data_IF_453452919689
#
_entry.id   IF_453452919689
#
_cell.length_a   1.000
_cell.length_b   1.000
_cell.length_c   1.000
_cell.angle_alpha   90.00
_cell.angle_beta   90.00
_cell.angle_gamma   90.00
#
_symmetry.space_group_name_H-M   'P 1'
#
loop_
_entity.id
_entity.type
_entity.pdbx_description
1 polymer ?
#
# COMPACT_ATOMS: atom_id res chain seq x y z
N UNK A 1 -30.89 -21.06 26.58
CA UNK A 1 -30.03 -20.00 26.59
C UNK A 1 -28.87 -20.05 26.85
N UNK A 2 -28.50 -20.30 27.67
CA UNK A 2 -26.86 -20.61 28.71
C UNK A 2 -26.26 -21.34 28.17
N UNK A 3 -26.50 -22.49 26.86
CA UNK A 3 -25.61 -23.66 26.45
C UNK A 3 -25.48 -22.96 24.98
N UNK A 4 -26.29 -22.33 24.43
CA UNK A 4 -26.07 -21.73 22.98
C UNK A 4 -25.16 -20.72 23.26
N UNK A 5 -25.28 -19.70 23.96
CA UNK A 5 -24.06 -18.62 25.01
C UNK A 5 -22.61 -18.96 24.75
N UNK A 6 -22.53 -20.45 25.62
CA UNK A 6 -21.32 -21.11 26.10
C UNK A 6 -20.68 -21.74 24.61
N UNK A 7 -21.57 -21.91 23.54
CA UNK A 7 -21.25 -22.75 22.42
C UNK A 7 -20.39 -21.72 21.73
N UNK A 8 -21.28 -20.24 21.80
CA UNK A 8 -21.16 -18.75 21.08
C UNK A 8 -19.67 -19.05 21.08
N UNK A 9 -19.76 -18.74 23.14
CA UNK A 9 -18.47 -17.74 23.55
C UNK A 9 -16.89 -19.27 23.46
N UNK A 10 -17.12 -20.15 23.45
CA UNK A 10 -16.38 -21.00 22.95
C UNK A 10 -15.40 -21.03 21.18
N UNK A 11 -16.77 -20.72 20.89
CA UNK A 11 -15.76 -20.73 18.96
C UNK A 11 -15.40 -19.58 18.95
N UNK A 12 -15.74 -18.81 19.27
CA UNK A 12 -15.55 -16.99 19.36
C UNK A 12 -14.08 -17.20 19.93
N UNK A 13 -13.66 -17.48 21.05
CA UNK A 13 -12.38 -17.85 21.63
C UNK A 13 -11.64 -18.52 20.79
N UNK A 14 -12.03 -19.52 20.40
CA UNK A 14 -10.89 -20.42 19.35
C UNK A 14 -11.00 -19.62 17.96
N UNK A 15 -11.39 -19.22 17.30
CA UNK A 15 -11.42 -18.43 15.91
C UNK A 15 -10.57 -17.23 16.58
N UNK A 16 -10.81 -16.40 16.89
CA UNK A 16 -10.03 -15.33 17.95
C UNK A 16 -8.60 -15.21 18.23
N UNK A 17 -8.47 -16.40 18.99
CA UNK A 17 -7.20 -17.45 18.99
C UNK A 17 -6.26 -17.44 17.72
N UNK A 18 -6.89 -18.28 17.15
CA UNK A 18 -6.62 -18.61 15.98
C UNK A 18 -6.47 -17.46 14.78
N UNK A 19 -6.92 -16.87 14.77
CA UNK A 19 -7.06 -15.56 13.11
C UNK A 19 -6.22 -14.48 13.62
N UNK A 20 -6.00 -13.91 15.40
CA UNK A 20 -5.67 -12.94 15.60
C UNK A 20 -3.81 -13.53 15.12
N UNK A 21 -3.48 -14.89 15.65
CA UNK A 21 -2.46 -15.32 15.54
C UNK A 21 -1.63 -15.60 14.11
N UNK A 22 -3.06 -15.69 12.92
CA UNK A 22 -2.64 -15.64 12.01
C UNK A 22 -2.34 -14.30 11.33
N UNK A 23 -2.98 -13.32 11.82
CA UNK A 23 -2.86 -11.99 11.13
C UNK A 23 -1.83 -11.55 12.19
N UNK A 24 -1.14 -11.45 13.05
CA UNK A 24 -0.06 -11.17 13.93
C UNK A 24 0.76 -10.39 13.54
N UNK A 25 1.86 -11.38 11.98
CA UNK A 25 3.09 -10.69 11.91
C UNK A 25 2.06 -9.59 10.33
N UNK A 26 1.49 -9.37 9.92
CA UNK A 26 0.28 -9.04 9.21
C UNK A 26 0.37 -7.24 9.72
N UNK A 27 -0.68 -7.75 11.09
CA UNK A 27 -1.05 -6.47 11.90
C UNK A 27 0.10 -5.60 12.45
N UNK A 28 1.32 -6.16 13.08
CA UNK A 28 2.51 -5.65 13.12
C UNK A 28 3.45 -4.83 11.95
N UNK A 29 3.06 -5.40 10.50
CA UNK A 29 3.72 -5.05 10.07
C UNK A 29 3.42 -3.69 9.14
N UNK A 30 1.99 -3.47 9.25
CA UNK A 30 0.89 -2.72 8.93
C UNK A 30 0.84 -1.13 9.87
N UNK A 31 1.01 -1.82 11.07
CA UNK A 31 0.96 -0.80 12.36
C UNK A 31 2.44 -0.10 12.48
N UNK A 32 2.94 -0.73 12.42
CA UNK A 32 4.84 -0.42 12.09
C UNK A 32 5.15 1.00 10.61
N UNK A 33 4.67 -0.36 9.70
CA UNK A 33 4.38 1.02 8.39
C UNK A 33 3.15 1.56 8.10
N UNK A 34 2.37 1.90 9.04
CA UNK A 34 1.51 3.52 9.28
C UNK A 34 2.18 4.52 9.83
N UNK A 35 2.69 3.72 10.61
CA UNK A 35 3.56 5.02 11.77
C UNK A 35 4.67 5.71 10.87
N UNK A 36 5.06 5.10 10.15
CA UNK A 36 6.65 5.41 9.22
C UNK A 36 6.05 6.17 8.20
N UNK A 37 4.92 6.04 8.08
CA UNK A 37 3.88 6.89 6.80
C UNK A 37 3.56 8.34 7.15
N UNK A 38 3.17 8.18 8.77
CA UNK A 38 2.52 9.09 9.25
C UNK A 38 3.84 10.62 9.60
N UNK A 39 4.88 9.97 10.12
CA UNK A 39 6.28 10.60 10.09
C UNK A 39 7.41 10.09 9.11
N UNK A 40 7.19 10.95 8.02
CA UNK A 40 8.48 10.96 6.75
C UNK A 40 9.51 11.23 6.82
N UNK A 41 9.65 12.07 8.40
CA UNK A 41 11.19 12.86 8.33
C UNK A 41 11.49 11.57 9.28
N UNK A 42 11.24 10.36 9.84
CA UNK A 42 11.82 9.29 10.10
C UNK A 42 12.92 8.39 9.52
N UNK A 43 13.37 8.76 8.66
CA UNK A 43 14.14 8.29 7.72
C UNK A 43 13.68 7.36 6.61
N UNK A 44 12.74 7.63 5.68
CA UNK A 44 12.69 7.73 4.56
C UNK A 44 13.37 8.38 3.79
N UNK A 45 14.23 9.48 3.86
CA UNK A 45 15.17 10.04 3.04
C UNK A 45 14.14 10.69 2.02
N UNK A 46 15.39 11.60 1.49
CA UNK A 46 14.93 12.45 0.55
C UNK A 46 14.99 11.55 -0.87
N UNK A 47 13.94 11.37 -1.49
CA UNK A 47 14.35 10.07 -2.86
C UNK A 47 15.33 10.44 -3.25
N UNK A 48 16.48 10.07 -3.93
CA UNK A 48 17.39 10.18 -4.70
C UNK A 48 17.05 9.81 -5.76
N UNK A 49 16.74 11.35 -6.40
CA UNK A 49 16.34 11.48 -8.09
C UNK A 49 17.76 11.61 -9.30
N UNK A 50 17.80 10.40 -10.13
CA UNK A 50 18.66 10.56 -10.76
C UNK A 50 18.68 11.02 -12.12
N UNK A 51 18.72 12.45 -13.02
CA UNK A 51 18.17 12.28 -14.19
C UNK A 51 19.27 11.83 -15.30
N UNK A 52 18.94 11.34 -16.17
CA UNK A 52 19.63 10.54 -17.16
C UNK A 52 18.67 11.03 -18.90
N UNK A 53 19.44 10.85 -20.27
CA UNK A 53 18.54 11.05 -21.40
C UNK A 53 18.81 9.48 -21.98
N UNK A 54 18.15 9.14 -23.16
CA UNK A 54 18.25 8.04 -24.08
C UNK A 54 17.60 8.85 -25.56
N UNK A 55 18.64 8.05 -26.38
CA UNK A 55 18.00 8.78 -28.07
C UNK A 55 17.04 7.18 -28.04
N UNK A 56 15.98 7.25 -28.88
CA UNK A 56 15.29 6.87 -29.41
C UNK A 56 14.76 6.88 -31.07
N UNK A 57 14.92 5.15 -31.15
CA UNK A 57 14.93 5.14 -32.27
C UNK A 57 14.03 5.85 -33.80
N UNK A 58 14.25 6.33 -34.41
CA UNK A 58 12.87 7.19 -35.65
C UNK A 58 11.99 6.25 -35.56
N UNK A 59 12.30 4.77 -36.04
CA UNK A 59 11.03 3.56 -36.54
C UNK A 59 10.25 3.46 -35.35
N UNK A 60 10.46 3.34 -34.00
CA UNK A 60 9.50 3.65 -33.02
C UNK A 60 9.00 4.71 -32.57
N UNK A 61 9.11 5.81 -32.89
CA UNK A 61 8.36 7.37 -33.30
C UNK A 61 7.43 7.77 -34.27
N UNK A 62 7.83 6.60 -35.63
CA UNK A 62 6.83 6.88 -36.41
C UNK A 62 5.69 6.46 -36.63
N UNK A 63 5.47 5.03 -35.76
CA UNK A 63 4.85 4.37 -35.38
C UNK A 63 4.76 3.54 -33.90
N UNK A 64 4.46 4.78 -32.90
CA UNK A 64 4.22 4.61 -31.76
C UNK A 64 3.44 3.24 -31.06
N UNK A 65 4.10 2.12 -30.50
CA UNK A 65 4.24 0.76 -30.08
C UNK A 65 4.09 0.99 -28.61
N UNK A 66 2.98 1.14 -27.35
CA UNK A 66 3.68 0.76 -26.19
C UNK A 66 4.58 -0.40 -25.62
N UNK A 67 4.80 -1.45 -26.27
CA UNK A 67 5.00 -3.04 -25.83
C UNK A 67 6.57 -2.86 -26.28
N UNK A 68 6.15 -1.95 -28.15
CA UNK A 68 8.21 -1.97 -28.36
C UNK A 68 8.77 -0.96 -28.09
N UNK A 69 8.41 0.08 -27.64
CA UNK A 69 8.91 1.20 -26.74
C UNK A 69 8.90 0.82 -25.20
N UNK A 70 8.18 0.03 -24.74
CA UNK A 70 8.79 -0.50 -23.39
C UNK A 70 9.91 -1.42 -22.95
N UNK A 71 9.81 -2.29 -23.79
CA UNK A 71 10.99 -2.96 -24.29
C UNK A 71 12.32 -2.78 -24.44
N UNK A 72 12.35 -1.82 -25.56
CA UNK A 72 13.21 -0.80 -26.24
C UNK A 72 13.90 0.01 -24.52
N UNK A 73 12.89 0.79 -24.07
CA UNK A 73 13.50 1.49 -22.83
C UNK A 73 14.15 0.65 -21.39
N UNK A 74 13.18 -0.67 -21.46
CA UNK A 74 13.43 -1.47 -20.18
C UNK A 74 14.82 -1.82 -20.58
N UNK A 75 15.59 -2.46 -21.59
CA UNK A 75 16.54 -3.08 -22.34
C UNK A 75 17.88 -2.44 -22.08
N UNK A 76 17.64 -0.79 -22.23
CA UNK A 76 18.71 0.13 -22.68
C UNK A 76 19.17 1.17 -21.35
N UNK A 77 17.79 0.94 -20.82
CA UNK A 77 18.16 1.63 -19.27
C UNK A 77 18.03 0.54 -18.06
N UNK A 78 17.69 -0.96 -18.53
CA UNK A 78 17.91 -2.08 -16.96
C UNK A 78 17.05 -1.99 -16.65
N UNK A 79 15.83 -1.36 -16.76
CA UNK A 79 14.93 -1.20 -16.01
C UNK A 79 13.88 -2.49 -16.05
N UNK A 80 14.09 -3.30 -14.55
CA UNK A 80 13.46 -4.42 -13.66
C UNK A 80 12.14 -4.21 -13.42
N UNK A 81 11.65 -3.25 -13.06
CA UNK A 81 10.00 -2.81 -12.92
C UNK A 81 9.29 -2.87 -14.14
N UNK A 82 8.34 -3.30 -13.58
CA UNK A 82 6.76 -3.37 -14.65
C UNK A 82 6.57 -1.88 -15.50
N UNK A 83 5.99 -2.15 -16.56
CA UNK A 83 5.25 -0.65 -17.08
C UNK A 83 4.33 -0.56 -16.73
N UNK A 84 3.63 0.46 -15.88
CA UNK A 84 2.71 0.76 -15.16
C UNK A 84 1.72 1.47 -15.53
N UNK A 85 2.24 2.80 -16.36
CA UNK A 85 1.56 4.02 -16.97
C UNK A 85 2.38 4.19 -18.51
N UNK A 86 1.65 4.41 -19.44
CA UNK A 86 1.69 4.92 -20.99
C UNK A 86 1.12 6.03 -21.27
N UNK A 87 1.10 7.06 -21.61
CA UNK A 87 0.31 8.47 -22.20
C UNK A 87 1.12 8.77 -23.50
N UNK A 88 0.94 8.62 -24.10
CA UNK A 88 0.68 9.41 -25.66
C UNK A 88 -0.03 10.23 -26.08
N UNK A 89 0.89 11.54 -26.30
CA UNK A 89 0.16 13.04 -27.03
C UNK A 89 0.89 12.93 -28.49
N UNK A 90 0.34 13.87 -29.33
CA UNK A 90 1.21 14.19 -30.55
C UNK A 90 2.42 14.99 -30.66
N UNK A 91 3.01 15.65 -29.42
CA UNK A 91 4.37 16.24 -29.37
C UNK A 91 5.24 14.79 -28.24
N UNK A 92 4.76 14.50 -27.58
CA UNK A 92 5.34 13.63 -26.60
C UNK A 92 4.99 12.16 -26.29
N UNK A 93 5.60 11.68 -25.63
CA UNK A 93 5.02 10.22 -25.29
C UNK A 93 5.75 10.05 -23.90
N UNK A 94 5.06 9.67 -22.63
CA UNK A 94 5.26 9.35 -21.10
C UNK A 94 5.45 7.75 -21.01
N UNK A 95 6.17 7.56 -20.16
CA UNK A 95 5.94 6.08 -20.20
C UNK A 95 6.69 5.86 -18.53
N UNK A 96 5.94 5.03 -17.47
CA UNK A 96 5.79 5.24 -16.57
C UNK A 96 6.41 3.45 -16.34
N UNK A 97 7.54 3.78 -15.58
CA UNK A 97 7.86 2.08 -14.81
C UNK A 97 7.87 2.20 -13.37
N UNK A 98 7.24 1.21 -12.81
CA UNK A 98 6.72 1.45 -11.12
C UNK A 98 7.74 0.24 -10.82
N UNK A 99 7.75 0.20 -9.24
CA UNK A 99 7.65 -1.14 -8.55
C UNK A 99 7.95 -0.58 -7.10
N UNK A 100 7.61 -1.21 -6.03
CA UNK A 100 7.98 -0.60 -4.44
C UNK A 100 8.98 0.38 -4.19
N UNK A 101 9.21 1.33 -3.40
CA UNK A 101 10.30 1.90 -3.61
C UNK A 101 11.41 2.80 -4.89
N UNK A 102 10.74 2.29 -5.84
CA UNK A 102 11.22 2.78 -7.03
C UNK A 102 10.49 3.16 -8.72
N UNK A 103 10.75 4.26 -9.00
CA UNK A 103 9.86 4.78 -10.19
C UNK A 103 10.61 5.00 -11.26
N UNK A 104 10.78 5.07 -12.39
CA UNK A 104 10.88 5.53 -13.47
C UNK A 104 10.05 6.24 -14.75
N UNK A 105 9.95 7.49 -14.62
CA UNK A 105 9.24 8.10 -15.76
C UNK A 105 10.62 8.73 -16.84
N UNK A 106 10.01 8.34 -18.22
CA UNK A 106 10.77 8.83 -19.29
C UNK A 106 9.63 9.26 -20.28
N UNK A 107 9.88 10.53 -20.30
CA UNK A 107 9.47 11.32 -21.20
C UNK A 107 9.99 12.01 -22.71
N UNK A 108 9.35 11.34 -23.39
CA UNK A 108 10.26 10.66 -25.08
C UNK A 108 9.62 12.36 -25.68
N UNK A 109 10.48 13.45 -26.20
CA UNK A 109 10.02 14.38 -27.10
C UNK A 109 9.91 13.78 -28.60
N UNK A 110 9.03 13.52 -29.53
CA UNK A 110 8.56 13.11 -30.53
C UNK A 110 9.48 13.53 -31.88
N UNK A 111 9.29 15.00 -31.67
CA UNK A 111 10.38 15.76 -32.90
C UNK A 111 11.74 15.57 -32.20
N UNK A 112 12.39 15.21 -31.33
CA UNK A 112 13.41 15.41 -31.10
C UNK A 112 13.86 13.96 -31.41
N UNK A 113 13.69 12.74 -31.26
CA UNK A 113 13.53 11.60 -31.06
C UNK A 113 15.04 11.23 -29.71
N UNK A 114 14.08 12.39 -28.69
CA UNK A 114 15.39 12.28 -27.51
C UNK A 114 14.16 12.11 -26.06
N UNK A 115 14.51 11.31 -25.13
CA UNK A 115 13.74 10.59 -23.81
C UNK A 115 14.52 11.33 -23.10
N UNK A 116 14.33 12.22 -21.73
CA UNK A 116 14.12 12.52 -20.52
C UNK A 116 13.90 11.69 -19.58
N UNK A 117 14.97 10.91 -19.08
CA UNK A 117 14.66 9.85 -18.24
C UNK A 117 14.75 10.21 -16.22
N UNK A 118 13.65 9.93 -15.69
CA UNK A 118 14.05 10.88 -14.05
C UNK A 118 13.98 9.15 -13.13
N UNK A 119 14.62 8.92 -13.00
CA UNK A 119 14.69 7.49 -11.86
C UNK A 119 15.03 8.47 -10.51
N UNK A 120 13.55 7.87 -9.61
CA UNK A 120 13.61 7.92 -8.48
C UNK A 120 13.53 6.82 -7.52
N UNK A 121 14.42 6.91 -6.78
CA UNK A 121 14.53 5.18 -5.97
C UNK A 121 14.29 5.99 -3.79
N UNK A 122 13.92 5.72 -3.03
CA UNK A 122 13.40 5.51 -2.18
C UNK A 122 14.20 4.15 -1.38
N UNK A 123 14.59 4.92 -0.24
CA UNK A 123 15.18 3.70 0.80
C UNK A 123 14.39 2.40 1.56
N UNK A 124 14.76 1.94 2.39
CA UNK A 124 14.10 0.82 2.50
C UNK A 124 12.49 1.24 3.39
N UNK A 125 12.47 1.77 3.85
CA UNK A 125 10.94 2.55 4.96
C UNK A 125 10.39 3.40 3.64
N UNK A 126 10.48 4.31 2.28
CA UNK A 126 9.86 4.54 1.49
C UNK A 126 9.47 3.28 0.52
N UNK A 127 9.89 1.96 0.83
CA UNK A 127 9.42 0.71 -0.40
C UNK A 127 8.70 0.47 0.81
N UNK A 128 8.55 0.40 2.33
CA UNK A 128 7.82 -0.22 2.92
C UNK A 128 6.59 0.28 3.02
N UNK A 129 6.57 1.67 2.91
CA UNK A 129 5.51 2.73 2.43
C UNK A 129 4.72 2.78 1.29
N UNK A 130 5.51 2.14 0.50
CA UNK A 130 4.68 2.07 -1.06
C UNK A 130 3.66 0.39 -0.94
N UNK A 131 4.42 -0.50 -0.01
CA UNK A 131 3.88 -1.87 0.07
C UNK A 131 2.68 -1.64 1.24
N UNK A 132 2.56 -0.60 2.20
CA UNK A 132 1.68 -0.47 3.07
C UNK A 132 0.30 -0.20 2.22
N UNK A 133 0.96 1.38 1.33
CA UNK A 133 -0.60 2.06 0.10
C UNK A 133 -0.70 0.78 -1.02
N UNK A 134 -0.23 -0.54 -1.57
CA UNK A 134 -0.61 -0.77 -2.24
C UNK A 134 0.17 -0.52 -3.31
N UNK A 135 0.72 0.48 -3.52
CA UNK A 135 1.03 1.44 -4.80
C UNK A 135 2.52 0.68 -5.25
N UNK A 136 1.95 0.35 -6.73
CA UNK A 136 2.87 -0.08 -7.64
C UNK A 136 3.00 -1.65 -6.88
N UNK A 137 2.82 -2.32 -6.51
CA UNK A 137 3.04 -3.58 -5.42
C UNK A 137 2.50 -4.72 -6.51
N UNK A 138 1.58 -4.86 -7.14
CA UNK A 138 0.96 -6.09 -8.19
C UNK A 138 0.09 -6.25 -7.49
N UNK A 139 -0.60 -7.18 -8.54
CA UNK A 139 -2.22 -8.14 -7.94
C UNK A 139 -2.07 -8.87 -6.52
N UNK A 140 -0.90 -9.67 -6.64
CA UNK A 140 -0.80 -10.74 -5.62
C UNK A 140 -0.49 -9.93 -4.04
N UNK A 141 0.36 -8.69 -3.98
CA UNK A 141 0.26 -7.58 -2.57
C UNK A 141 -0.97 -7.07 -2.60
N UNK A 142 -2.31 -6.50 -3.09
CA UNK A 142 -3.61 -6.27 -3.45
C UNK A 142 -4.05 -7.43 -2.39
N UNK A 143 -3.87 -8.78 -3.15
CA UNK A 143 -4.89 -9.86 -2.11
C UNK A 143 -4.27 -9.65 -0.56
N UNK A 144 -2.92 -9.51 -0.52
CA UNK A 144 -2.03 -9.63 0.92
C UNK A 144 -2.61 -8.65 1.87
N UNK A 145 -3.13 -7.36 1.26
CA UNK A 145 -3.76 -6.03 1.99
C UNK A 145 -5.26 -6.58 2.55
N UNK A 146 -6.10 -7.29 1.38
CA UNK A 146 -7.43 -7.41 1.38
C UNK A 146 -7.45 -8.59 3.02
N UNK A 147 -6.58 -9.82 2.41
CA UNK A 147 -6.56 -10.66 3.35
C UNK A 147 -6.68 -10.29 4.68
N UNK A 148 -5.35 -9.28 5.07
CA UNK A 148 -5.11 -8.58 6.23
C UNK A 148 -5.89 -8.06 6.74
N UNK A 149 -7.11 -7.39 6.19
CA UNK A 149 -8.22 -6.61 6.65
C UNK A 149 -9.23 -7.58 7.11
N UNK A 150 -9.22 -8.69 6.17
CA UNK A 150 -10.63 -9.35 6.83
C UNK A 150 -10.10 -10.12 7.68
N UNK A 151 -9.08 -10.56 8.18
CA UNK A 151 -8.08 -10.85 9.45
C UNK A 151 -8.41 -10.09 10.57
N UNK A 152 -7.93 -8.92 10.23
CA UNK A 152 -8.25 -7.88 11.48
C UNK A 152 -9.47 -7.71 11.65
N UNK A 153 -10.52 -7.40 10.72
CA UNK A 153 -11.61 -7.42 10.98
C UNK A 153 -12.52 -8.49 12.06
N UNK A 154 -12.18 -10.05 11.27
CA UNK A 154 -12.79 -11.09 11.77
C UNK A 154 -12.10 -11.19 13.20
N UNK A 155 -10.87 -10.71 13.52
CA UNK A 155 -10.22 -10.79 15.06
C UNK A 155 -10.68 -9.78 16.13
N UNK A 156 -11.18 -8.43 15.23
CA UNK A 156 -11.86 -7.74 16.31
C UNK A 156 -13.63 -7.86 17.07
N UNK A 157 -14.01 -8.57 15.31
CA UNK A 157 -15.61 -9.14 16.13
C UNK A 157 -15.35 -10.57 16.83
N UNK A 158 -14.76 -10.86 16.99
CA UNK A 158 -14.70 -12.21 17.89
C UNK A 158 -13.87 -11.84 18.84
N UNK A 159 -12.95 -11.12 19.08
CA UNK A 159 -12.73 -10.20 20.37
C UNK A 159 -13.82 -9.55 20.94
N UNK A 160 -14.62 -8.92 20.28
CA UNK A 160 -15.73 -8.29 20.90
C UNK A 160 -16.80 -9.41 21.24
N UNK A 161 -17.04 -10.51 20.60
CA UNK A 161 -18.06 -11.58 21.57
C UNK A 161 -17.08 -12.40 22.31
N UNK A 162 -15.69 -12.69 22.60
CA UNK A 162 -14.87 -13.42 23.89
C UNK A 162 -14.80 -11.64 25.20
N UNK A 163 -15.40 -10.63 24.75
CA UNK A 163 -15.58 -9.98 25.89
C UNK A 163 -16.75 -10.06 26.11
N UNK A 164 -17.70 -9.64 25.40
CA UNK A 164 -19.25 -10.19 26.06
C UNK A 164 -19.39 -11.58 26.87
N UNK A 165 -18.51 -12.51 26.70
CA UNK A 165 -18.17 -13.63 27.05
C UNK A 165 -18.05 -13.64 28.60
N UNK A 166 -16.82 -12.70 29.05
CA UNK A 166 -16.47 -12.28 29.86
C UNK A 166 -17.39 -11.53 31.10
N UNK A 167 -18.12 -11.80 31.72
CA UNK A 167 -18.83 -11.13 32.53
C UNK A 167 -18.35 -9.95 33.39
N UNK A 168 -17.24 -10.09 33.89
CA UNK A 168 -16.74 -9.33 34.87
C UNK A 168 -15.95 -8.24 34.34
N UNK A 169 -15.54 -8.41 32.94
CA UNK A 169 -14.75 -7.27 32.03
C UNK A 169 -15.69 -6.44 30.93
N UNK A 170 -17.21 -6.87 30.61
CA UNK A 170 -17.83 -6.20 30.29
C UNK A 170 -18.08 -5.22 29.36
N UNK A 171 -18.34 -4.59 30.99
CA UNK A 171 -18.97 -3.27 31.18
C UNK A 171 -17.52 -2.48 30.94
N UNK A 172 -16.32 -2.69 31.85
CA UNK A 172 -15.74 -1.96 31.68
C UNK A 172 -14.75 -1.85 30.21
N UNK A 173 -14.64 -3.02 29.24
CA UNK A 173 -15.05 -3.38 28.14
C UNK A 173 -15.25 -2.28 27.18
N UNK A 174 -16.88 -1.97 27.44
CA UNK A 174 -17.45 -1.49 27.27
C UNK A 174 -17.41 0.53 26.99
N UNK A 175 -17.28 0.72 28.53
CA UNK A 175 -16.89 2.15 29.07
C UNK A 175 -15.47 2.54 27.67
N UNK A 176 -14.66 1.58 27.48
CA UNK A 176 -13.21 1.57 27.50
C UNK A 176 -13.47 1.86 25.60
N UNK A 177 -13.93 1.08 25.06
CA UNK A 177 -14.32 1.27 23.64
C UNK A 177 -15.40 2.19 23.27
N UNK A 178 -16.41 2.69 23.88
CA UNK A 178 -17.07 3.82 24.09
C UNK A 178 -15.98 5.23 23.76
N UNK A 179 -15.89 5.09 25.09
CA UNK A 179 -14.46 6.30 25.45
C UNK A 179 -13.72 6.23 24.21
N UNK A 180 -12.77 5.15 23.35
CA UNK A 180 -12.13 5.43 22.27
C UNK A 180 -13.19 5.66 20.95
N UNK A 181 -14.05 5.65 20.60
CA UNK A 181 -15.03 6.02 19.77
C UNK A 181 -15.64 7.62 20.09
N UNK A 182 -15.74 7.64 21.02
CA UNK A 182 -16.20 9.38 21.41
C UNK A 182 -15.09 9.85 20.91
N UNK A 183 -13.39 9.62 21.53
CA UNK A 183 -12.82 10.09 21.48
C UNK A 183 -12.39 10.75 19.65
N UNK A 184 -11.88 9.71 18.83
CA UNK A 184 -11.91 9.43 17.67
C UNK A 184 -13.29 10.15 16.82
N UNK A 185 -14.21 10.44 17.23
CA UNK A 185 -15.57 11.61 16.95
C UNK A 185 -15.09 12.90 17.02
N UNK A 186 -14.91 13.19 18.14
CA UNK A 186 -14.33 14.53 18.84
C UNK A 186 -13.09 14.87 18.35
N UNK A 187 -12.07 14.31 18.05
CA UNK A 187 -10.59 14.48 17.34
C UNK A 187 -11.03 14.88 15.70
N UNK A 188 -11.66 13.89 15.17
CA UNK A 188 -12.10 14.59 13.71
C UNK A 188 -12.85 15.56 13.78
N UNK A 189 -14.10 15.82 14.29
CA UNK A 189 -14.75 17.19 14.52
C UNK A 189 -14.17 18.50 14.71
N UNK A 190 -12.96 18.34 15.35
CA UNK A 190 -12.69 19.67 16.21
C UNK A 190 -11.00 20.13 14.94
N UNK A 191 -10.57 18.51 14.77
CA UNK A 191 -9.36 19.09 14.42
C UNK A 191 -8.97 18.37 12.53
N UNK A 192 -9.65 17.66 12.22
CA UNK A 192 -9.85 17.63 10.85
C UNK A 192 -9.97 18.64 9.92
N UNK A 193 -9.62 19.34 8.97
CA UNK A 193 -10.37 20.22 8.19
C UNK A 193 -11.22 19.45 7.22
N UNK A 194 -12.54 19.98 7.26
CA UNK A 194 -14.07 20.20 6.48
C UNK A 194 -13.35 20.76 4.90
#
# INVERSE_FOLDING_TARGET
>A
MKRIVRVISHYGLLIHIYVSMAGFILTLLFAVTGLTLNHQDFGAGDPKIKMSTIDMPVGLMDHPDQAAIGEHLKSNLKISAPLTDYHEDEQQIQVTFAAPGHRTVVTINRAQHMGEVETETRGLLGKLDDLHKGFDSGRVWYWIIDISAVLLTISALTGMVTLLSLRSRRVSGFVFGGLGLVTLIVIYLLWVPQ
#
